data_IF_746156365305
#
_entry.id   IF_746156365305
#
_cell.length_a   1.000
_cell.length_b   1.000
_cell.length_c   1.000
_cell.angle_alpha   90.00
_cell.angle_beta   90.00
_cell.angle_gamma   90.00
#
_symmetry.space_group_name_H-M   'P 1'
#
loop_
_entity.id
_entity.type
_entity.pdbx_description
1 polymer ?
#
# COMPACT_ATOMS: atom_id res chain seq x y z
N UNK A 1 -4.34 -19.66 15.87
CA UNK A 1 -5.76 -20.17 15.78
C UNK A 1 -6.49 -19.34 15.23
N UNK A 2 -7.00 -19.67 14.09
CA UNK A 2 -7.18 -18.07 12.89
C UNK A 2 -8.85 -18.27 13.44
N UNK A 3 -9.45 -17.24 13.15
CA UNK A 3 -10.78 -16.38 13.72
C UNK A 3 -12.08 -17.72 13.39
N UNK A 4 -13.33 -17.66 13.63
CA UNK A 4 -14.37 -18.46 13.42
C UNK A 4 -15.02 -18.15 11.92
N UNK A 5 -14.72 -16.83 11.77
CA UNK A 5 -14.98 -16.26 10.43
C UNK A 5 -13.63 -16.53 9.29
N UNK A 6 -12.44 -16.56 9.56
CA UNK A 6 -11.66 -17.60 8.75
C UNK A 6 -12.03 -18.52 8.28
N UNK A 7 -11.89 -19.12 9.37
CA UNK A 7 -12.02 -20.97 8.89
C UNK A 7 -13.56 -21.62 8.14
N UNK A 8 -14.56 -19.95 8.18
CA UNK A 8 -16.01 -20.51 7.74
C UNK A 8 -15.44 -20.18 6.22
N UNK A 9 -14.76 -19.15 6.01
CA UNK A 9 -14.20 -18.73 4.39
C UNK A 9 -13.14 -19.52 4.08
N UNK A 10 -13.01 -20.54 4.20
CA UNK A 10 -11.97 -20.93 3.93
C UNK A 10 -10.73 -20.08 3.76
N UNK A 11 -10.73 -19.67 4.11
CA UNK A 11 -9.41 -18.28 4.25
C UNK A 11 -8.33 -19.11 5.12
N UNK A 12 -6.90 -19.27 5.10
CA UNK A 12 -6.01 -19.36 6.02
C UNK A 12 -5.70 -18.42 6.92
N UNK A 13 -4.90 -19.09 7.86
CA UNK A 13 -4.26 -18.40 9.26
C UNK A 13 -3.65 -16.71 8.73
N UNK A 14 -3.78 -15.85 9.17
CA UNK A 14 -2.78 -14.57 9.06
C UNK A 14 -1.33 -14.91 9.57
N UNK A 15 -0.45 -15.01 8.87
CA UNK A 15 0.84 -15.57 9.13
C UNK A 15 1.39 -13.76 9.27
N UNK A 16 2.83 -14.15 10.33
CA UNK A 16 3.26 -12.68 10.78
C UNK A 16 3.69 -12.08 9.53
N UNK A 17 4.12 -12.79 8.40
CA UNK A 17 4.74 -12.34 7.26
C UNK A 17 3.66 -11.43 6.37
N UNK A 18 2.54 -11.73 6.74
CA UNK A 18 1.16 -11.57 6.02
C UNK A 18 0.76 -10.08 6.79
N UNK A 19 1.64 -10.12 8.07
CA UNK A 19 0.87 -8.65 8.88
C UNK A 19 2.31 -7.33 8.63
N UNK A 20 3.43 -7.88 8.18
CA UNK A 20 4.78 -7.44 7.94
C UNK A 20 4.33 -6.63 6.43
N UNK A 21 4.05 -7.75 5.87
CA UNK A 21 3.72 -7.15 4.08
C UNK A 21 2.27 -6.06 4.02
N UNK A 22 1.26 -6.47 5.19
CA UNK A 22 0.11 -5.50 5.24
C UNK A 22 0.71 -4.05 5.75
N UNK A 23 1.46 -3.80 6.68
CA UNK A 23 2.45 -2.99 7.00
C UNK A 23 3.31 -1.78 5.65
N UNK A 24 3.32 -2.58 5.02
CA UNK A 24 4.39 -1.87 3.87
C UNK A 24 3.18 -1.64 3.17
N UNK A 25 2.03 -2.18 2.82
CA UNK A 25 1.11 -1.47 2.27
C UNK A 25 0.39 -0.17 2.47
N UNK A 26 0.36 0.14 3.92
CA UNK A 26 0.26 1.48 4.34
C UNK A 26 1.34 2.12 4.45
N UNK A 27 2.50 2.21 4.38
CA UNK A 27 3.59 3.32 5.08
C UNK A 27 4.44 2.89 4.10
N UNK A 28 4.85 2.06 3.14
CA UNK A 28 6.28 1.75 2.11
C UNK A 28 6.27 2.53 1.25
N UNK A 29 5.16 2.64 0.27
CA UNK A 29 5.25 3.69 -0.75
C UNK A 29 4.98 5.20 -0.51
N UNK A 30 4.61 5.77 0.46
CA UNK A 30 5.33 7.13 1.44
C UNK A 30 6.48 7.08 0.99
N UNK A 31 7.27 5.83 2.25
CA UNK A 31 8.89 6.63 2.00
C UNK A 31 9.66 6.28 0.71
N UNK A 32 9.54 5.15 -0.61
CA UNK A 32 9.44 4.85 -1.59
C UNK A 32 9.22 5.59 -2.83
N UNK A 33 8.44 6.81 -2.91
CA UNK A 33 7.60 7.39 -3.74
C UNK A 33 6.94 8.41 -3.51
N UNK A 34 7.45 9.43 -2.30
CA UNK A 34 6.72 10.58 -1.95
C UNK A 34 6.06 11.48 -2.99
N UNK A 35 6.39 11.80 -3.67
CA UNK A 35 6.64 12.97 -4.90
C UNK A 35 5.48 12.51 -5.60
N UNK A 36 4.80 11.15 -6.18
CA UNK A 36 4.21 10.35 -6.45
C UNK A 36 2.73 10.53 -5.51
N UNK A 37 2.51 11.29 -4.19
CA UNK A 37 2.27 11.44 -3.22
C UNK A 37 1.84 12.84 -3.03
N UNK A 38 2.58 13.77 -4.08
CA UNK A 38 3.12 14.96 -3.62
C UNK A 38 3.30 15.61 -2.31
N UNK A 39 4.25 14.71 -1.59
CA UNK A 39 5.04 14.76 -0.61
C UNK A 39 6.29 14.88 -0.72
N UNK A 40 7.29 16.92 0.16
CA UNK A 40 7.90 16.91 0.14
C UNK A 40 8.52 16.97 1.94
N UNK A 41 9.04 15.77 2.19
CA UNK A 41 9.70 15.11 3.39
C UNK A 41 11.08 15.51 3.50
N UNK A 42 11.09 16.04 4.68
CA UNK A 42 12.71 16.18 5.53
C UNK A 42 13.23 15.26 6.22
N UNK A 43 14.34 14.61 6.51
CA UNK A 43 14.72 13.80 7.17
C UNK A 43 14.05 13.54 8.56
N UNK A 44 14.21 14.80 9.20
CA UNK A 44 13.28 14.45 10.39
C UNK A 44 12.05 13.82 10.21
N UNK A 45 11.11 14.44 9.54
CA UNK A 45 9.73 13.95 9.23
C UNK A 45 9.41 12.33 8.65
N UNK A 46 10.25 12.09 7.86
CA UNK A 46 11.37 10.77 7.76
C UNK A 46 11.09 9.76 8.64
N UNK A 47 11.97 10.26 9.78
CA UNK A 47 12.48 9.48 11.10
C UNK A 47 11.01 9.56 11.50
N UNK A 48 10.39 10.60 12.15
CA UNK A 48 8.95 10.21 12.17
C UNK A 48 8.11 9.41 11.90
N UNK A 49 8.04 9.52 10.82
CA UNK A 49 7.00 8.41 10.38
C UNK A 49 7.31 7.33 10.24
N UNK A 50 8.69 7.14 10.51
CA UNK A 50 9.24 5.45 10.76
C UNK A 50 9.08 5.25 12.09
N UNK A 51 9.19 5.98 13.13
CA UNK A 51 9.18 5.82 14.04
C UNK A 51 7.51 5.42 14.94
N UNK A 52 6.62 6.62 14.45
CA UNK A 52 5.29 5.83 14.02
C UNK A 52 4.79 4.47 13.58
N UNK A 53 5.12 3.98 12.56
CA UNK A 53 4.52 2.78 11.88
C UNK A 53 5.52 1.88 12.84
N UNK A 54 6.43 2.01 13.12
CA UNK A 54 7.69 0.86 13.78
C UNK A 54 6.63 0.59 15.33
N UNK A 55 6.29 1.83 15.88
CA UNK A 55 5.43 1.76 17.15
C UNK A 55 3.57 1.13 17.00
N UNK A 56 3.20 1.53 15.81
CA UNK A 56 2.09 0.95 15.44
C UNK A 56 2.22 -0.90 14.99
N UNK A 57 3.42 -0.85 14.34
CA UNK A 57 3.60 -2.62 14.11
C UNK A 57 3.93 -3.23 15.31
N UNK A 58 4.35 -3.00 16.07
CA UNK A 58 4.68 -3.41 17.48
C UNK A 58 3.29 -3.67 18.41
N UNK A 59 2.82 -3.00 18.04
CA UNK A 59 1.16 -2.90 18.51
C UNK A 59 0.17 -3.75 18.38
N UNK A 60 0.50 -3.35 16.84
CA UNK A 60 0.03 -4.71 16.18
C UNK A 60 0.01 -6.07 16.27
N UNK A 61 1.03 -6.38 16.85
CA UNK A 61 2.01 -7.78 17.13
C UNK A 61 2.99 -8.02 15.83
N UNK A 62 3.48 -7.65 15.43
CA UNK A 62 4.51 -7.58 14.48
C UNK A 62 5.62 -7.71 15.42
N UNK A 63 6.43 -8.90 15.17
CA UNK A 63 7.60 -9.02 16.16
C UNK A 63 8.57 -7.83 15.10
N UNK A 64 9.54 -7.60 16.42
CA UNK A 64 10.41 -6.91 15.87
C UNK A 64 11.16 -7.11 14.78
N UNK A 65 11.66 -7.81 14.97
CA UNK A 65 12.66 -8.83 13.64
C UNK A 65 12.07 -8.74 12.33
N UNK A 66 10.55 -8.90 12.20
CA UNK A 66 9.69 -8.83 11.12
C UNK A 66 9.50 -7.62 10.75
N UNK A 67 8.94 -6.28 11.45
CA UNK A 67 8.87 -4.85 11.78
C UNK A 67 9.74 -4.24 10.38
N UNK A 68 9.24 -3.65 9.50
CA UNK A 68 9.52 -3.32 8.30
C UNK A 68 9.97 -2.11 8.62
N UNK A 69 9.63 -1.13 9.23
CA UNK A 69 9.91 0.04 10.09
C UNK A 69 10.93 -0.12 11.05
N UNK A 70 12.64 -0.42 10.81
CA UNK A 70 13.70 -0.48 11.23
C UNK A 70 14.03 0.63 12.14
N UNK A 71 15.48 0.38 12.75
CA UNK A 71 15.92 1.44 13.56
C UNK A 71 15.87 3.03 13.40
N UNK A 72 15.94 3.10 11.55
CA UNK A 72 15.88 4.69 11.07
C UNK A 72 14.78 4.63 10.05
N UNK A 73 14.99 5.83 9.24
CA UNK A 73 14.07 6.05 8.05
C UNK A 73 15.25 5.08 6.62
N UNK A 74 15.85 5.28 6.52
CA UNK A 74 17.14 4.89 5.52
C UNK A 74 16.92 3.70 5.33
N UNK A 75 17.27 2.85 6.69
CA UNK A 75 16.97 1.04 6.46
C UNK A 75 16.00 0.83 6.28
N UNK A 76 14.73 1.76 6.71
CA UNK A 76 13.09 1.31 6.23
C UNK A 76 13.10 1.62 4.71
N UNK A 77 13.30 2.14 4.21
CA UNK A 77 13.13 2.82 2.85
C UNK A 77 14.23 1.73 2.00
N UNK A 78 15.16 1.56 2.07
CA UNK A 78 15.88 0.57 1.16
C UNK A 78 15.20 -1.01 1.48
N UNK A 79 14.86 -1.08 2.67
CA UNK A 79 14.10 -2.87 2.83
C UNK A 79 13.11 -2.54 1.90
N UNK A 80 12.14 -1.32 2.26
CA UNK A 80 11.01 -1.04 1.24
C UNK A 80 10.83 -0.66 -0.48
N UNK A 81 12.12 -0.56 -0.64
CA UNK A 81 12.58 -0.74 -2.02
C UNK A 81 12.46 -2.34 -2.57
N UNK A 82 13.03 -3.02 -1.57
CA UNK A 82 13.08 -4.19 -1.67
C UNK A 82 11.26 -4.94 -1.87
N UNK A 83 10.64 -4.65 -1.03
CA UNK A 83 9.57 -5.36 -0.80
C UNK A 83 8.58 -4.55 -2.12
N UNK A 84 8.87 -3.51 -2.11
CA UNK A 84 8.16 -2.71 -3.91
C UNK A 84 8.33 -3.34 -5.12
N UNK A 85 9.62 -3.88 -5.05
CA UNK A 85 10.11 -4.69 -6.44
C UNK A 85 9.23 -5.95 -6.14
N UNK A 86 9.24 -6.87 -5.34
CA UNK A 86 8.15 -7.89 -5.02
C UNK A 86 6.91 -7.59 -5.40
N UNK A 87 6.40 -6.72 -5.19
CA UNK A 87 4.79 -6.16 -5.35
C UNK A 87 4.41 -6.43 -6.82
N UNK A 88 5.90 -5.52 -7.41
CA UNK A 88 5.86 -5.29 -8.78
C UNK A 88 5.53 -6.84 -9.28
N UNK A 89 6.29 -7.59 -9.18
CA UNK A 89 6.27 -9.10 -9.89
C UNK A 89 4.98 -9.86 -9.71
N UNK A 90 4.09 -9.53 -8.09
CA UNK A 90 3.26 -9.82 -8.32
C UNK A 90 1.80 -9.18 -8.80
N UNK A 91 2.33 -7.93 -8.90
CA UNK A 91 1.05 -7.60 -10.22
C UNK A 91 1.28 -7.65 -10.93
N UNK A 92 2.27 -7.77 -11.89
CA UNK A 92 2.58 -8.17 -13.09
C UNK A 92 2.01 -9.78 -13.73
N UNK A 93 2.06 -10.57 -12.43
CA UNK A 93 1.20 -11.76 -12.70
C UNK A 93 -0.14 -12.09 -11.77
N UNK A 94 -0.64 -11.09 -12.01
CA UNK A 94 -1.94 -10.95 -11.17
C UNK A 94 -3.10 -12.24 -11.80
N UNK A 95 -3.57 -13.03 -10.19
CA UNK A 95 -5.14 -13.49 -10.94
C UNK A 95 -5.88 -13.26 -11.25
N UNK A 96 -7.17 -14.01 -11.04
CA UNK A 96 -8.58 -13.12 -11.64
C UNK A 96 -9.29 -12.55 -10.36
N UNK A 97 -8.61 -13.90 -9.37
CA UNK A 97 -9.32 -13.37 -8.04
C UNK A 97 -8.35 -12.36 -7.27
N UNK A 98 -7.24 -11.98 -7.32
CA UNK A 98 -7.07 -10.58 -7.07
C UNK A 98 -7.42 -9.27 -7.71
N UNK A 99 -7.80 -9.51 -8.89
CA UNK A 99 -8.58 -8.77 -9.89
C UNK A 99 -10.02 -8.15 -9.19
N UNK A 100 -10.57 -9.71 -8.94
CA UNK A 100 -12.04 -9.28 -7.85
C UNK A 100 -11.89 -8.67 -7.03
N UNK A 101 -11.01 -8.86 -5.49
CA UNK A 101 -10.73 -8.74 -4.57
C UNK A 101 -10.68 -6.96 -4.73
N UNK A 102 -9.38 -6.66 -5.52
CA UNK A 102 -9.43 -5.10 -6.24
C UNK A 102 -10.88 -4.25 -5.97
N UNK A 103 -11.13 -4.77 -7.42
CA UNK A 103 -12.58 -4.17 -7.49
C UNK A 103 -13.76 -3.74 -6.16
N UNK A 104 -13.74 -5.15 -5.82
CA UNK A 104 -14.62 -5.08 -4.55
C UNK A 104 -14.34 -4.43 -3.28
N UNK A 105 -13.02 -4.20 -3.13
CA UNK A 105 -12.81 -3.48 -2.18
C UNK A 105 -12.50 -1.84 -2.54
N UNK A 106 -12.22 -1.52 -3.71
CA UNK A 106 -12.05 -0.47 -4.43
C UNK A 106 -13.51 -0.08 -4.53
N UNK A 107 -14.52 -0.11 -5.00
CA UNK A 107 -16.06 -0.36 -5.21
C UNK A 107 -16.44 0.00 -3.43
N UNK A 108 -15.80 -0.43 -2.19
CA UNK A 108 -16.30 -0.60 -1.30
C UNK A 108 -15.87 0.50 -0.49
N UNK A 109 -14.68 1.25 -1.16
CA UNK A 109 -13.60 2.51 -0.58
C UNK A 109 -14.67 3.60 -1.03
N UNK A 110 -15.26 3.69 -2.67
CA UNK A 110 -16.00 4.26 -3.26
C UNK A 110 -17.58 5.04 -2.03
N UNK A 111 -17.86 4.13 -1.08
CA UNK A 111 -18.74 5.04 -0.27
C UNK A 111 -17.89 5.80 0.97
N UNK A 112 -17.03 5.44 0.99
CA UNK A 112 -16.66 6.80 1.94
C UNK A 112 -15.84 8.02 1.61
N UNK A 113 -15.03 7.35 -0.08
CA UNK A 113 -14.58 8.66 -0.62
C UNK A 113 -14.97 8.50 -2.12
N UNK A 114 -16.03 9.05 -1.96
CA UNK A 114 -16.78 9.53 -3.25
C UNK A 114 -15.91 9.70 -4.56
N UNK A 115 -15.02 10.49 -4.26
CA UNK A 115 -13.42 10.59 -5.63
C UNK A 115 -12.96 9.59 -5.91
N UNK A 116 -12.95 8.55 -5.13
CA UNK A 116 -11.85 7.32 -5.91
C UNK A 116 -12.73 6.64 -7.16
N UNK A 117 -11.79 6.61 -7.92
CA UNK A 117 -11.91 6.20 -9.50
C UNK A 117 -11.12 4.70 -9.34
N UNK A 118 -11.92 3.69 -9.55
CA UNK A 118 -10.86 2.68 -9.84
C UNK A 118 -10.15 2.15 -10.80
N UNK A 119 -10.49 2.70 -11.84
CA UNK A 119 -9.28 2.83 -13.20
C UNK A 119 -8.25 3.49 -12.82
N UNK A 120 -7.81 5.11 -12.34
CA UNK A 120 -7.34 5.61 -11.59
C UNK A 120 -6.67 4.93 -10.60
N UNK A 121 -7.10 4.38 -9.49
CA UNK A 121 -6.28 3.97 -8.42
C UNK A 121 -5.33 2.42 -9.03
N UNK A 122 -6.15 2.04 -9.65
CA UNK A 122 -5.16 0.71 -10.81
C UNK A 122 -4.56 1.10 -11.46
N UNK A 123 -4.39 2.05 -12.13
CA UNK A 123 -3.31 2.91 -13.05
C UNK A 123 -2.42 3.17 -12.51
N UNK A 124 -2.67 4.04 -11.28
CA UNK A 124 -1.57 5.06 -10.16
C UNK A 124 -1.03 3.82 -9.52
N UNK A 125 -1.16 2.17 -9.38
CA UNK A 125 -0.49 1.23 -8.32
C UNK A 125 0.26 1.03 -9.55
N UNK A 126 -0.07 0.32 -11.09
CA UNK A 126 0.85 -0.19 -12.07
C UNK A 126 2.10 0.83 -12.32
N UNK A 127 1.42 2.10 -12.25
CA UNK A 127 2.79 3.52 -12.96
C UNK A 127 4.14 3.74 -11.74
N UNK A 128 3.18 3.16 -10.21
CA UNK A 128 4.54 3.04 -9.26
C UNK A 128 5.49 2.20 -9.37
N UNK A 129 5.14 1.34 -10.13
CA UNK A 129 5.86 -0.15 -10.41
C UNK A 129 6.79 -0.27 -11.36
N UNK A 130 5.99 0.75 -12.67
CA UNK A 130 6.74 1.02 -13.94
C UNK A 130 6.47 -0.31 -15.10
N UNK A 131 5.02 -0.75 -14.81
CA UNK A 131 4.34 -1.64 -15.18
C UNK A 131 3.28 -0.96 -16.18
N UNK A 132 3.35 -1.76 -17.42
CA UNK A 132 2.69 -1.17 -18.93
C UNK A 132 1.10 -1.59 -18.45
N UNK A 133 0.56 -0.38 -17.94
CA UNK A 133 -1.17 -0.28 -17.29
C UNK A 133 -2.19 -1.07 -18.34
N UNK A 134 -2.96 -1.49 -18.16
CA UNK A 134 -3.76 -2.44 -18.64
C UNK A 134 -5.36 -1.18 -18.68
N UNK A 135 -4.74 0.50 -19.22
CA UNK A 135 -5.98 1.33 -19.13
C UNK A 135 -6.54 2.31 -19.96
N UNK A 136 -7.43 2.78 -20.15
CA UNK A 136 -8.02 3.79 -21.06
C UNK A 136 -7.02 4.90 -20.70
N UNK A 137 -6.74 5.65 -22.03
CA UNK A 137 -6.37 7.23 -21.87
C UNK A 137 -6.93 8.23 -21.07
N UNK A 138 -8.54 7.70 -21.05
CA UNK A 138 -9.51 8.72 -19.74
C UNK A 138 -8.74 8.43 -18.02
N UNK A 139 -8.33 7.33 -17.59
CA UNK A 139 -8.12 6.30 -16.70
C UNK A 139 -6.51 7.44 -15.80
N UNK A 140 -5.69 7.48 -17.42
CA UNK A 140 -4.56 8.61 -16.87
C UNK A 140 -5.11 10.14 -16.75
N UNK A 141 -5.85 10.42 -17.43
CA UNK A 141 -6.62 12.16 -17.37
C UNK A 141 -7.20 12.35 -16.33
N UNK A 142 -7.79 11.46 -15.79
CA UNK A 142 -8.41 11.76 -14.59
C UNK A 142 -7.41 11.18 -13.86
N UNK A 143 -6.15 10.94 -13.16
CA UNK A 143 -4.77 10.62 -12.56
C UNK A 143 -4.31 11.99 -12.31
N UNK A 144 -4.75 12.76 -13.48
CA UNK A 144 -4.34 14.01 -13.40
C UNK A 144 -5.15 14.79 -12.30
N UNK A 145 -6.23 14.92 -12.20
CA UNK A 145 -6.57 15.30 -10.82
C UNK A 145 -7.23 14.89 -9.73
N UNK A 146 -6.71 13.20 -9.76
CA UNK A 146 -6.50 12.43 -8.33
C UNK A 146 -5.24 12.92 -7.68
N UNK A 147 -4.06 12.88 -8.03
CA UNK A 147 -2.48 13.24 -7.71
C UNK A 147 -2.49 14.36 -7.07
N UNK A 148 -3.78 15.57 -7.16
CA UNK A 148 -3.50 16.80 -6.52
C UNK A 148 -4.49 17.22 -5.19
N UNK A 149 -5.40 15.82 -5.56
CA UNK A 149 -6.83 16.23 -4.07
C UNK A 149 -6.86 14.81 -2.70
N UNK A 150 -5.99 13.76 -3.07
CA UNK A 150 -6.81 12.20 -2.44
C UNK A 150 -5.96 12.07 -1.30
N UNK A 151 -4.95 12.55 -1.20
CA UNK A 151 -3.81 11.66 -0.37
C UNK A 151 -3.84 12.03 1.14
N UNK A 152 -3.97 13.17 1.15
CA UNK A 152 -4.64 13.92 2.21
C UNK A 152 -5.40 13.03 3.92
N UNK A 153 -6.46 12.08 3.50
CA UNK A 153 -7.20 11.62 4.08
C UNK A 153 -7.30 10.22 4.79
N UNK A 154 -6.00 9.56 3.74
CA UNK A 154 -5.60 8.37 4.33
C UNK A 154 -4.59 7.78 5.05
N UNK A 155 -3.69 9.31 5.32
CA UNK A 155 -2.86 9.55 6.37
C UNK A 155 -2.43 10.47 7.81
N UNK A 156 -3.97 10.80 7.78
CA UNK A 156 -4.22 11.58 8.69
C UNK A 156 -5.63 10.75 9.68
#
# INVERSE_FOLDING_TARGET
>A
MGTRMSKKGGVGEIYQKDMALTQFGFMGYVLTTPRSFGLNTTLEEEEAFNHFWRVNGYMLGIPDKLNISRKNAKETTELCHKIKNLYGTYLSNGSSEFDEIAITALNAVWYIDITVDIDSFMAFAYKLHGLPGKYSIFALIKNFYFDNFYLMFFFL
#
